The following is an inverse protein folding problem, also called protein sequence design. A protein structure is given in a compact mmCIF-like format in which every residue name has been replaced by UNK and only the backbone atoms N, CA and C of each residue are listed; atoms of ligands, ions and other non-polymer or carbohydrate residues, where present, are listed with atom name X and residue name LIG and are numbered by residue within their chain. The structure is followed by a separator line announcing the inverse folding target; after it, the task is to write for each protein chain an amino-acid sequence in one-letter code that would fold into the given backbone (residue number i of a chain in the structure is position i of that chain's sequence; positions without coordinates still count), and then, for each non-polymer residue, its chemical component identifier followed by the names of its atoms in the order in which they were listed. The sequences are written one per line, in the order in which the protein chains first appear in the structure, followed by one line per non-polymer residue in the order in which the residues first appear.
data_IF_256268394023
#
_entry.id   IF_256268394023
#
_cell.length_a   1.000
_cell.length_b   1.000
_cell.length_c   1.000
_cell.angle_alpha   90.00
_cell.angle_beta   90.00
_cell.angle_gamma   90.00
#
_symmetry.space_group_name_H-M   'P 1'
#
loop_
_entity.id
_entity.type
_entity.pdbx_description
1 polymer ?
#
# COMPACT_ATOMS: atom_id res chain seq x y z
N UNK A 1 0.13 37.07 -32.65
CA UNK A 1 1.00 36.69 -31.51
C UNK A 1 0.65 36.47 -30.24
N UNK A 2 -0.42 36.76 -30.04
CA UNK A 2 -1.22 36.29 -28.50
C UNK A 2 -1.47 34.97 -28.66
N UNK A 3 -1.68 34.12 -29.49
CA UNK A 3 -2.52 32.29 -30.26
C UNK A 3 -1.04 31.98 -29.73
N UNK A 4 0.40 32.24 -30.47
CA UNK A 4 1.52 31.46 -30.68
C UNK A 4 2.16 31.39 -29.16
N UNK A 5 1.54 32.81 -28.37
CA UNK A 5 2.22 32.64 -26.76
C UNK A 5 1.79 31.39 -25.82
N UNK A 6 0.03 31.38 -26.77
CA UNK A 6 -0.71 30.79 -25.71
C UNK A 6 -0.05 28.96 -25.58
N UNK A 7 0.15 28.81 -26.81
CA UNK A 7 0.50 27.53 -27.76
C UNK A 7 1.79 26.94 -27.19
N UNK A 8 2.93 27.37 -26.61
CA UNK A 8 3.86 27.62 -26.42
C UNK A 8 3.80 27.38 -25.12
N UNK A 9 3.14 28.19 -24.11
CA UNK A 9 3.13 27.83 -22.83
C UNK A 9 2.44 26.16 -22.23
N UNK A 10 1.66 25.93 -22.92
CA UNK A 10 0.78 24.80 -23.29
C UNK A 10 1.55 23.96 -23.28
N UNK A 11 2.66 23.81 -24.52
CA UNK A 11 3.84 22.87 -24.60
C UNK A 11 4.45 22.74 -23.66
N UNK A 12 4.99 23.59 -22.79
CA UNK A 12 5.91 23.56 -21.92
C UNK A 12 5.63 22.73 -20.29
N UNK A 13 3.99 22.69 -20.20
CA UNK A 13 3.43 21.58 -19.22
C UNK A 13 4.51 20.00 -19.05
N UNK A 14 5.26 19.72 -18.93
CA UNK A 14 6.33 18.59 -18.42
C UNK A 14 5.24 18.12 -17.41
N UNK A 15 4.58 16.90 -18.07
CA UNK A 15 4.15 15.89 -17.52
C UNK A 15 4.80 15.04 -16.22
N UNK A 16 5.20 16.25 -14.92
CA UNK A 16 5.70 15.41 -14.03
C UNK A 16 5.46 14.17 -13.36
N UNK A 17 5.69 13.53 -13.76
CA UNK A 17 5.16 12.17 -13.66
C UNK A 17 5.73 11.83 -12.26
N UNK A 18 4.62 11.97 -10.76
CA UNK A 18 5.01 11.94 -9.50
C UNK A 18 5.26 10.60 -9.37
N UNK A 19 7.04 10.34 -8.29
CA UNK A 19 7.20 9.13 -8.05
C UNK A 19 6.40 8.46 -6.80
N UNK A 20 5.32 7.51 -6.74
CA UNK A 20 4.90 6.90 -5.52
C UNK A 20 5.52 6.11 -4.69
N UNK A 21 5.66 7.34 -3.40
CA UNK A 21 6.35 6.71 -2.29
C UNK A 21 5.90 5.51 -1.17
N UNK A 22 6.39 4.86 -0.68
CA UNK A 22 6.01 3.91 -0.10
C UNK A 22 6.51 3.51 1.17
N UNK A 23 5.94 3.20 2.87
CA UNK A 23 6.45 3.13 3.69
C UNK A 23 5.94 1.80 4.10
N UNK A 24 6.97 0.82 4.33
CA UNK A 24 7.33 -0.76 4.71
C UNK A 24 6.67 -0.97 5.97
N UNK A 25 5.17 -1.78 6.54
CA UNK A 25 4.66 -1.60 7.29
C UNK A 25 4.48 -3.03 8.09
N UNK A 26 4.90 -3.54 9.10
CA UNK A 26 5.07 -4.88 9.98
C UNK A 26 3.74 -5.13 10.58
N UNK A 27 3.07 -5.84 9.81
CA UNK A 27 1.53 -5.78 10.01
C UNK A 27 1.62 -7.03 11.63
N UNK A 28 2.47 -8.27 11.45
CA UNK A 28 2.03 -8.78 12.57
C UNK A 28 2.80 -8.34 13.75
N UNK A 29 3.23 -6.88 13.83
CA UNK A 29 3.74 -6.40 15.43
C UNK A 29 2.14 -5.58 15.70
N UNK A 30 1.14 -5.85 15.45
CA UNK A 30 -0.21 -4.87 15.60
C UNK A 30 -1.10 -5.52 16.74
N UNK A 31 -0.75 -6.96 17.02
CA UNK A 31 -1.83 -7.31 18.11
C UNK A 31 -2.67 -6.04 18.57
N UNK A 32 -2.09 -5.49 19.39
CA UNK A 32 -2.98 -4.56 20.33
C UNK A 32 -3.14 -3.24 19.95
N UNK A 33 -3.47 -3.24 18.37
CA UNK A 33 -3.75 -2.49 17.46
C UNK A 33 -5.60 -1.77 17.72
N UNK A 34 -5.56 -0.72 17.76
CA UNK A 34 -7.21 -0.68 17.73
C UNK A 34 -7.52 0.49 16.36
N UNK A 35 -8.41 1.05 15.97
CA UNK A 35 -8.85 1.88 15.41
C UNK A 35 -8.15 2.64 15.15
N UNK A 36 -8.18 3.62 16.56
CA UNK A 36 -7.44 4.59 16.56
C UNK A 36 -5.74 4.66 16.10
N UNK A 37 -4.88 3.99 16.52
CA UNK A 37 -3.95 3.25 15.91
C UNK A 37 -3.09 3.56 14.76
N UNK A 38 -4.34 2.70 14.24
CA UNK A 38 -4.31 2.81 12.46
C UNK A 38 -4.50 4.32 11.89
N UNK A 39 -5.23 4.77 12.29
CA UNK A 39 -5.82 6.10 11.70
C UNK A 39 -4.83 7.10 12.24
N UNK A 40 -4.00 7.11 13.64
CA UNK A 40 -3.00 7.74 13.74
C UNK A 40 -1.72 7.86 12.66
N UNK A 41 -1.24 6.46 12.23
CA UNK A 41 -0.37 6.21 11.65
C UNK A 41 -0.56 6.74 10.59
N UNK A 42 -1.44 6.23 10.02
CA UNK A 42 -2.15 7.05 8.22
C UNK A 42 -2.07 8.07 8.49
N UNK A 43 -2.50 8.96 9.24
CA UNK A 43 -2.59 10.79 9.55
C UNK A 43 -0.81 10.66 9.74
N UNK A 44 -0.19 10.27 10.06
CA UNK A 44 1.10 10.77 10.03
C UNK A 44 1.88 10.65 8.40
N UNK A 45 1.64 9.43 8.38
CA UNK A 45 2.30 8.98 6.95
C UNK A 45 1.71 9.79 5.88
N UNK A 46 0.21 10.26 5.71
CA UNK A 46 -0.21 11.13 5.14
C UNK A 46 0.49 12.93 5.17
N UNK A 47 1.12 12.94 6.37
CA UNK A 47 1.67 13.89 6.86
C UNK A 47 3.07 14.21 5.99
N UNK A 48 3.54 13.24 6.04
CA UNK A 48 5.12 12.87 5.58
C UNK A 48 5.03 12.11 3.84
N UNK A 49 3.89 12.78 3.31
CA UNK A 49 3.41 12.82 2.03
C UNK A 49 4.06 10.83 1.41
N UNK A 50 3.85 10.05 2.01
CA UNK A 50 3.85 8.61 2.13
C UNK A 50 2.61 8.37 1.30
N UNK A 51 2.86 7.88 0.13
CA UNK A 51 1.54 7.71 -1.07
C UNK A 51 0.63 6.59 -0.32
N UNK A 52 1.08 5.15 -0.01
CA UNK A 52 0.65 4.33 0.57
C UNK A 52 1.56 3.33 1.14
N UNK A 53 0.95 1.85 1.94
CA UNK A 53 1.76 1.16 2.93
C UNK A 53 2.07 -0.26 2.19
N UNK A 54 3.03 -0.39 2.33
CA UNK A 54 3.83 -1.78 1.84
C UNK A 54 3.53 -2.89 2.75
N UNK A 55 2.40 -3.75 3.41
CA UNK A 55 2.03 -4.31 4.06
C UNK A 55 3.02 -5.26 4.04
N UNK A 56 4.17 -5.90 5.17
CA UNK A 56 4.79 -7.03 5.38
C UNK A 56 3.79 -8.21 5.87
N UNK A 57 3.45 -8.69 5.59
CA UNK A 57 2.65 -10.12 6.13
C UNK A 57 3.61 -11.54 5.65
N UNK A 58 3.57 -11.85 6.99
CA UNK A 58 3.93 -13.34 7.19
C UNK A 58 2.93 -14.52 6.63
N UNK A 59 3.21 -15.59 6.32
CA UNK A 59 1.80 -16.50 6.36
C UNK A 59 1.72 -17.27 7.37
N UNK A 60 -0.11 -17.72 7.28
CA UNK A 60 -0.71 -17.73 8.60
C UNK A 60 -0.67 -17.42 9.79
N UNK A 61 -0.20 -16.11 9.92
CA UNK A 61 -0.27 -15.14 11.24
C UNK A 61 -1.44 -14.56 11.82
N UNK A 62 -1.89 -15.19 12.11
CA UNK A 62 -3.58 -14.63 13.56
C UNK A 62 -3.39 -13.22 13.38
N UNK A 63 -2.54 -12.41 14.09
CA UNK A 63 -2.55 -10.84 14.35
C UNK A 63 -2.74 -10.41 12.70
N UNK A 64 -2.15 -11.14 11.47
CA UNK A 64 -2.16 -10.11 10.70
C UNK A 64 -3.51 -10.63 9.80
N UNK A 65 -4.59 -11.76 10.12
CA UNK A 65 -5.50 -12.01 9.77
C UNK A 65 -6.61 -11.73 10.58
N UNK A 66 -6.38 -11.53 11.87
CA UNK A 66 -7.12 -10.05 12.65
C UNK A 66 -7.37 -8.50 11.96
N UNK A 67 -6.37 -7.75 11.96
CA UNK A 67 -6.33 -6.73 11.59
C UNK A 67 -6.62 -6.08 10.01
N UNK A 68 -6.08 -6.88 9.44
CA UNK A 68 -6.27 -6.80 7.90
C UNK A 68 -7.66 -5.77 7.07
N UNK A 69 -8.71 -6.55 7.81
CA UNK A 69 -9.91 -6.21 7.53
C UNK A 69 -10.41 -4.59 8.15
N UNK A 70 -10.01 -4.20 9.60
CA UNK A 70 -9.84 -3.16 9.79
C UNK A 70 -8.82 -2.23 9.38
N UNK A 71 -7.81 -2.49 8.91
CA UNK A 71 -6.30 -1.55 8.32
C UNK A 71 -7.03 -1.20 7.09
N UNK A 72 -7.45 -2.22 6.38
CA UNK A 72 -8.23 -1.45 5.01
C UNK A 72 -9.53 -0.74 5.08
N UNK A 73 -10.41 -1.09 5.99
CA UNK A 73 -11.21 0.23 6.27
C UNK A 73 -11.07 1.30 6.49
N UNK A 74 -10.07 1.37 7.86
CA UNK A 74 -9.69 2.82 8.14
C UNK A 74 -8.52 3.72 6.77
N UNK A 75 -7.77 2.64 6.35
CA UNK A 75 -7.48 3.32 5.35
C UNK A 75 -8.37 3.71 4.27
N UNK A 76 -9.25 3.39 3.28
CA UNK A 76 -10.15 3.67 2.61
C UNK A 76 -10.70 4.71 3.35
N UNK A 77 -11.58 4.82 4.29
CA UNK A 77 -12.28 6.13 4.80
C UNK A 77 -11.00 7.06 4.67
N UNK A 78 -9.81 6.85 4.72
CA UNK A 78 -8.51 8.26 5.01
C UNK A 78 -8.31 8.80 3.42
N UNK A 79 -8.94 8.11 1.92
CA UNK A 79 -8.23 7.64 1.42
C UNK A 79 -7.25 7.22 1.53
N UNK A 80 -6.67 6.30 2.13
CA UNK A 80 -5.01 6.05 2.12
C UNK A 80 -4.61 5.09 1.24
N UNK A 81 -3.43 4.74 0.88
CA UNK A 81 -3.74 2.97 0.12
C UNK A 81 -2.21 2.08 0.13
N UNK A 82 -2.94 1.14 0.22
CA UNK A 82 -2.12 0.02 0.61
C UNK A 82 -2.05 -1.54 -0.18
N UNK A 83 -1.07 -1.77 -0.26
CA UNK A 83 -0.77 -3.36 -1.15
C UNK A 83 0.09 -3.93 0.06
N UNK A 84 0.15 -5.64 -0.42
CA UNK A 84 1.05 -6.72 -0.30
C UNK A 84 2.25 -6.59 -0.22
N UNK A 85 3.02 -6.78 0.84
CA UNK A 85 4.46 -7.29 0.71
C UNK A 85 4.59 -8.41 1.18
N UNK A 86 4.66 -9.67 0.38
CA UNK A 86 4.33 -10.71 1.01
C UNK A 86 5.99 -11.50 1.66
N UNK A 87 6.17 -11.90 2.78
CA UNK A 87 7.44 -12.01 3.60
C UNK A 87 7.56 -13.46 3.64
N UNK A 88 8.21 -14.17 2.63
CA UNK A 88 8.26 -15.71 2.34
C UNK A 88 9.24 -16.21 3.50
N UNK A 89 9.64 -15.51 4.19
CA UNK A 89 10.79 -15.92 5.47
C UNK A 89 9.92 -16.09 6.95
N UNK A 90 9.09 -15.11 6.88
CA UNK A 90 9.10 -14.79 8.23
C UNK A 90 7.80 -16.06 8.83
N UNK A 91 7.32 -16.56 8.42
CA UNK A 91 6.81 -17.78 9.20
C UNK A 91 6.02 -19.25 8.04
N UNK A 92 7.29 -19.06 7.12
CA UNK A 92 7.23 -20.12 5.76
C UNK A 92 6.70 -19.32 4.79
N UNK A 93 7.27 -20.21 3.53
CA UNK A 93 7.16 -19.59 2.17
C UNK A 93 5.48 -19.34 1.85
N UNK A 94 4.79 -18.36 1.43
CA UNK A 94 3.62 -18.47 0.73
C UNK A 94 3.60 -19.00 -0.41
N UNK A 95 2.16 -19.81 -0.43
CA UNK A 95 1.72 -20.72 -1.47
C UNK A 95 1.31 -19.71 -2.81
N UNK A 96 1.45 -20.50 -3.88
CA UNK A 96 0.44 -19.28 -4.86
C UNK A 96 -0.74 -19.38 -4.57
N UNK A 97 -1.28 -20.27 -4.63
CA UNK A 97 -3.01 -20.07 -4.63
C UNK A 97 -3.16 -19.19 -3.10
N UNK A 98 -2.72 -19.22 -1.89
CA UNK A 98 -2.60 -18.10 -1.17
C UNK A 98 -2.90 -16.78 -1.10
N UNK A 99 -1.52 -16.86 -2.41
CA UNK A 99 -1.57 -15.40 -2.45
C UNK A 99 -2.32 -14.55 -3.43
N UNK A 100 -2.68 -15.74 -4.40
CA UNK A 100 -3.59 -15.26 -5.27
C UNK A 100 -4.93 -14.64 -4.54
N UNK A 101 -4.98 -16.31 -3.41
CA UNK A 101 -6.73 -15.63 -2.77
C UNK A 101 -6.72 -14.61 -1.55
N UNK A 102 -5.67 -14.38 -1.35
CA UNK A 102 -5.59 -12.69 -0.30
C UNK A 102 -5.51 -11.81 -1.16
N UNK A 103 -4.94 -11.34 -2.41
CA UNK A 103 -5.09 -10.52 -3.48
C UNK A 103 -6.27 -10.29 -3.63
N UNK A 104 -7.11 -11.43 -4.47
CA UNK A 104 -8.42 -11.33 -4.59
C UNK A 104 -9.40 -10.83 -3.58
N UNK A 105 -9.35 -11.12 -2.72
CA UNK A 105 -9.92 -10.51 -1.46
C UNK A 105 -10.03 -9.08 -1.20
N UNK A 106 -8.76 -8.62 -1.18
CA UNK A 106 -8.60 -6.66 -1.31
C UNK A 106 -8.66 -5.92 -2.32
N UNK A 107 -8.41 -6.96 -3.31
CA UNK A 107 -7.92 -5.70 -4.47
C UNK A 107 -9.37 -5.17 -5.39
N UNK A 108 -10.66 -5.32 -4.62
CA UNK A 108 -11.38 -5.03 -4.58
C UNK A 108 -11.89 -3.33 -3.64
N UNK A 109 -11.05 -3.46 -2.80
CA UNK A 109 -11.18 -2.49 -1.70
C UNK A 109 -10.81 -1.41 -2.28
N UNK A 110 -11.46 -0.26 -1.87
CA UNK A 110 -11.21 1.67 -2.57
C UNK A 110 -9.48 2.06 -1.74
N UNK A 111 -9.01 1.24 -0.79
CA UNK A 111 -7.79 1.65 -0.02
C UNK A 111 -6.89 0.47 -0.98
N UNK A 112 -7.44 -0.30 -2.28
CA UNK A 112 -5.80 -1.12 -3.11
C UNK A 112 -5.34 -0.11 -3.68
N UNK A 113 -4.02 -0.67 -3.72
CA UNK A 113 -2.93 0.74 -4.33
C UNK A 113 -2.90 -0.26 -6.04
N UNK A 114 -3.27 0.46 -6.89
CA UNK A 114 -3.41 0.06 -8.56
C UNK A 114 -1.83 0.60 -9.15
N UNK A 115 -1.17 -0.11 -9.99
CA UNK A 115 -0.26 0.36 -10.88
C UNK A 115 -0.18 -0.02 -12.39
N UNK A 116 -1.02 1.33 -12.88
CA UNK A 116 -0.90 1.23 -14.47
C UNK A 116 -2.35 0.39 -14.58
N UNK A 117 -3.29 0.45 -13.83
CA UNK A 117 -4.61 0.16 -13.45
C UNK A 117 -4.58 -1.87 -13.26
N UNK A 118 -3.28 -2.12 -12.83
CA UNK A 118 -2.90 -3.84 -12.19
C UNK A 118 -2.85 -3.86 -10.80
N UNK A 119 -3.64 -4.92 -9.90
CA UNK A 119 -3.77 -4.94 -8.75
C UNK A 119 -1.37 -4.40 -8.53
N UNK A 120 -1.08 -4.11 -7.48
CA UNK A 120 0.22 -3.54 -7.23
C UNK A 120 0.75 -4.43 -5.97
N UNK A 121 1.77 -5.31 -5.84
CA UNK A 121 2.03 -6.46 -4.56
C UNK A 121 3.37 -6.66 -4.97
N UNK A 122 4.04 -6.69 -3.55
CA UNK A 122 5.31 -7.11 -4.00
C UNK A 122 5.88 -8.32 -3.17
N UNK A 123 7.29 -9.05 -3.34
CA UNK A 123 7.62 -10.09 -1.94
C UNK A 123 8.90 -9.28 -1.48
N UNK A 124 9.02 -9.72 -0.18
CA UNK A 124 9.76 -8.92 0.53
C UNK A 124 11.19 -10.24 0.73
N UNK A 125 12.27 -9.97 0.48
CA UNK A 125 12.94 -11.00 1.17
C UNK A 125 13.94 -10.39 2.01
N UNK A 126 13.96 -10.69 3.49
CA UNK A 126 14.81 -10.15 3.97
C UNK A 126 16.35 -11.23 4.11
N UNK A 127 17.36 -10.05 3.39
CA UNK A 127 18.85 -10.93 3.67
C UNK A 127 19.08 -10.24 5.25
N UNK A 128 18.55 -11.00 6.22
CA UNK A 128 18.98 -10.61 7.59
C UNK A 128 20.68 -10.37 7.19
N UNK A 129 21.00 -9.17 7.19
CA UNK A 129 22.32 -8.92 7.44
C UNK A 129 22.64 -8.52 9.36
#
# INVERSE_FOLDING_TARGET
MKLLMLVALLSSLTLVRSKAVFAHFMVGNTASYSTYDWEDDINKAQIAHIDAFALNIANNDSTIAAQLPTLFSTAGSKGFKLFFSFDYAGNGAWLQADVIALVNQYKMEAAYYFYNGQAFDTSCFFISS
#
